data_IF_979951811819
#
_entry.id   IF_979951811819
#
_cell.length_a   1.000
_cell.length_b   1.000
_cell.length_c   1.000
_cell.angle_alpha   90.00
_cell.angle_beta   90.00
_cell.angle_gamma   90.00
#
_symmetry.space_group_name_H-M   'P 1'
#
loop_
_entity.id
_entity.type
_entity.pdbx_description
1 polymer ?
#
# COMPACT_ATOMS: atom_id res chain seq x y z
N UNK A 1 -8.37 29.74 19.97
CA UNK A 1 -8.30 29.06 19.58
C UNK A 1 -6.47 28.37 19.27
N UNK A 2 -5.68 27.82 20.54
CA UNK A 2 -4.48 28.01 20.40
C UNK A 2 -4.16 27.19 19.09
N UNK A 3 -3.44 27.75 17.80
CA UNK A 3 -2.66 26.89 16.89
C UNK A 3 -1.56 26.11 17.44
N UNK A 4 -1.93 24.90 17.15
CA UNK A 4 -0.74 24.18 17.89
C UNK A 4 0.45 24.02 16.29
N UNK A 5 2.35 24.13 17.31
CA UNK A 5 2.75 23.81 16.79
C UNK A 5 3.16 23.10 15.58
N UNK A 6 3.43 23.91 14.44
CA UNK A 6 3.97 22.12 12.96
C UNK A 6 5.06 21.56 13.00
N UNK A 7 4.94 20.54 12.92
CA UNK A 7 6.14 19.56 13.21
C UNK A 7 6.63 19.00 11.73
N UNK A 8 7.80 18.82 11.34
CA UNK A 8 7.89 18.51 10.45
C UNK A 8 8.21 16.79 10.52
N UNK A 9 7.08 16.44 9.65
CA UNK A 9 6.99 14.85 9.82
C UNK A 9 6.58 14.44 8.42
N UNK A 10 7.16 12.77 8.15
CA UNK A 10 6.43 12.13 7.14
C UNK A 10 5.20 11.63 7.57
N UNK A 11 3.94 12.35 6.59
CA UNK A 11 2.62 11.98 6.36
C UNK A 11 2.71 10.52 5.34
N UNK A 12 1.49 9.33 6.11
CA UNK A 12 1.53 8.29 5.29
C UNK A 12 0.03 8.30 5.17
N UNK A 13 -0.69 7.99 4.26
CA UNK A 13 -2.25 8.32 3.68
C UNK A 13 -1.84 6.53 2.56
N UNK A 14 -3.02 5.74 3.33
CA UNK A 14 -3.31 4.37 3.16
C UNK A 14 -4.36 4.19 2.77
N UNK A 15 -5.06 3.97 1.47
CA UNK A 15 -5.85 3.58 0.87
C UNK A 15 -6.50 2.38 0.53
N UNK A 16 -7.31 1.87 0.08
CA UNK A 16 -8.32 0.21 0.08
C UNK A 16 -8.67 0.35 -1.43
N UNK A 17 -8.20 -0.39 -2.25
CA UNK A 17 -9.18 -0.49 -3.62
C UNK A 17 -10.36 -0.63 -3.35
N UNK A 18 -11.06 -0.33 -3.43
CA UNK A 18 -12.70 -0.31 -4.00
C UNK A 18 -13.33 -0.58 -2.78
N UNK A 19 -12.62 -0.04 -2.06
CA UNK A 19 -13.34 -0.19 0.04
C UNK A 19 -14.87 0.16 -0.93
N UNK A 20 -15.52 1.22 -1.36
CA UNK A 20 -16.98 1.01 -1.74
C UNK A 20 -18.15 -0.08 -2.01
N UNK A 21 -17.26 -1.23 -2.60
CA UNK A 21 -18.06 -2.33 -2.80
C UNK A 21 -18.21 -3.31 -1.60
N UNK A 22 -17.33 -3.16 -0.87
CA UNK A 22 -17.62 -4.13 0.28
C UNK A 22 -18.85 -3.61 1.04
N UNK A 23 -19.31 -4.83 2.31
CA UNK A 23 -20.77 -4.93 3.02
C UNK A 23 -19.77 -4.54 4.09
N UNK A 24 -21.06 -3.98 5.20
CA UNK A 24 -20.32 -3.62 6.22
C UNK A 24 -19.80 -4.69 7.30
N UNK A 25 -20.02 -5.68 7.16
CA UNK A 25 -19.19 -6.45 7.50
C UNK A 25 -17.96 -6.63 7.00
N UNK A 26 -18.08 -7.06 5.66
CA UNK A 26 -16.30 -6.94 5.00
C UNK A 26 -15.39 -6.12 4.96
N UNK A 27 -16.28 -4.51 5.20
CA UNK A 27 -15.60 -3.61 5.53
C UNK A 27 -14.45 -3.51 6.87
N UNK A 28 -15.49 -3.92 7.73
CA UNK A 28 -15.08 -4.04 9.21
C UNK A 28 -13.61 -4.90 8.99
N UNK A 29 -13.91 -6.22 8.37
CA UNK A 29 -12.57 -7.39 7.78
C UNK A 29 -11.92 -6.48 7.36
N UNK A 30 -11.85 -5.79 6.19
CA UNK A 30 -11.05 -5.20 5.74
C UNK A 30 -10.32 -4.46 6.56
N UNK A 31 -10.92 -3.79 7.41
CA UNK A 31 -10.06 -2.58 8.16
C UNK A 31 -8.72 -3.12 9.26
N UNK A 32 -9.76 -4.05 9.78
CA UNK A 32 -8.92 -5.23 11.13
C UNK A 32 -7.09 -5.42 9.91
N UNK A 33 -7.62 -6.18 8.50
CA UNK A 33 -6.49 -6.43 7.99
C UNK A 33 -5.56 -5.86 7.28
N UNK A 34 -5.75 -4.23 7.13
CA UNK A 34 -5.01 -3.15 7.26
C UNK A 34 -4.30 -2.97 8.04
N UNK A 35 -4.85 -2.60 9.51
CA UNK A 35 -4.09 -2.67 10.46
C UNK A 35 -3.01 -3.31 11.06
N UNK A 36 -3.67 -4.79 10.75
CA UNK A 36 -2.58 -5.87 11.21
C UNK A 36 -1.08 -5.69 10.45
N UNK A 37 -1.29 -5.35 9.07
CA UNK A 37 -0.47 -5.33 8.05
C UNK A 37 0.34 -4.18 8.15
N UNK A 38 -0.16 -3.40 8.47
CA UNK A 38 0.95 -1.85 8.93
C UNK A 38 1.44 -1.47 10.44
N UNK A 39 0.74 -2.55 11.52
CA UNK A 39 1.17 -2.50 12.29
C UNK A 39 2.14 -3.50 12.98
N UNK A 40 2.31 -4.92 11.83
CA UNK A 40 3.23 -5.78 11.80
C UNK A 40 4.58 -5.32 11.22
N UNK A 41 4.30 -4.47 9.88
CA UNK A 41 5.32 -3.60 9.37
C UNK A 41 6.39 -2.84 9.87
N UNK A 42 5.59 -2.07 11.13
CA UNK A 42 5.78 -0.72 11.92
C UNK A 42 7.47 -1.47 13.30
N UNK A 43 6.12 -2.61 13.40
CA UNK A 43 7.17 -4.06 14.32
C UNK A 43 8.10 -4.22 14.30
N UNK A 44 8.24 -4.81 12.91
CA UNK A 44 9.85 -5.05 12.15
C UNK A 44 10.59 -4.33 11.69
N UNK A 45 9.83 -2.95 11.39
CA UNK A 45 10.96 -1.97 10.95
C UNK A 45 11.57 -1.53 12.03
N UNK A 46 11.43 -2.01 13.24
CA UNK A 46 11.39 -1.42 14.76
C UNK A 46 11.32 -0.04 14.63
N UNK A 47 10.31 0.86 14.43
CA UNK A 47 9.58 1.79 14.39
C UNK A 47 8.90 2.01 16.22
N UNK A 48 9.31 2.89 17.30
CA UNK A 48 8.21 2.99 18.45
C UNK A 48 7.23 3.31 18.31
N UNK A 49 6.14 2.73 19.13
CA UNK A 49 4.62 3.30 18.75
C UNK A 49 4.51 4.61 19.11
N UNK A 50 4.87 5.54 20.07
CA UNK A 50 5.25 6.87 20.55
C UNK A 50 5.66 7.87 19.07
N UNK A 51 6.32 7.65 18.43
CA UNK A 51 6.80 7.86 17.04
C UNK A 51 5.35 8.24 16.13
N UNK A 52 4.85 7.18 15.58
CA UNK A 52 3.66 7.36 14.85
C UNK A 52 2.29 7.88 15.29
N UNK A 53 1.53 8.27 14.88
CA UNK A 53 0.44 8.59 15.28
C UNK A 53 -0.62 8.18 14.07
N UNK A 54 -1.97 7.62 14.46
CA UNK A 54 -2.93 7.21 13.45
C UNK A 54 -4.22 7.43 13.20
N UNK A 55 -4.41 7.61 12.61
CA UNK A 55 -6.02 7.54 12.03
C UNK A 55 -7.00 6.71 11.57
N UNK A 56 -8.39 6.76 11.89
CA UNK A 56 -8.60 5.38 11.22
C UNK A 56 -10.08 6.32 10.03
N UNK A 57 -9.71 6.17 8.65
CA UNK A 57 -10.11 6.80 7.59
C UNK A 57 -11.39 6.21 7.44
N UNK A 58 -11.95 4.65 7.79
CA UNK A 58 -13.10 3.89 7.14
C UNK A 58 -12.56 2.86 6.34
N UNK A 59 -12.10 3.22 5.31
CA UNK A 59 -11.55 2.81 4.32
C UNK A 59 -10.06 2.45 3.68
N UNK A 60 -9.41 3.26 4.92
CA UNK A 60 -7.50 3.82 4.79
C UNK A 60 -7.06 4.25 6.40
N UNK A 61 -5.61 3.94 6.26
CA UNK A 61 -5.48 4.61 7.45
C UNK A 61 -4.59 5.90 7.35
N UNK A 62 -4.72 6.92 8.18
CA UNK A 62 -3.62 8.17 7.94
C UNK A 62 -2.80 8.11 8.92
N UNK A 63 -1.34 8.05 8.99
CA UNK A 63 -0.46 8.35 9.76
C UNK A 63 0.67 9.84 9.60
N UNK A 64 0.92 9.55 10.51
CA UNK A 64 1.97 10.77 10.82
C UNK A 64 3.57 9.91 12.19
N UNK A 65 4.02 10.26 11.31
CA UNK A 65 5.71 9.95 11.90
C UNK A 65 6.77 11.17 12.80
N UNK A 66 6.98 10.53 13.49
CA UNK A 66 7.90 12.29 13.76
C UNK A 66 9.21 12.19 13.37
N UNK A 67 9.80 13.01 13.40
CA UNK A 67 11.00 13.18 12.05
C UNK A 67 12.39 12.78 12.82
N UNK A 68 12.22 12.12 14.53
CA UNK A 68 13.04 11.59 14.51
C UNK A 68 13.73 10.15 14.26
N UNK A 69 12.60 9.72 13.44
CA UNK A 69 12.30 8.45 12.52
C UNK A 69 13.35 8.35 11.27
N UNK A 70 14.03 7.51 10.84
CA UNK A 70 15.19 7.73 9.35
C UNK A 70 13.74 7.68 8.66
N UNK A 71 13.75 8.65 7.39
CA UNK A 71 12.48 8.21 6.14
C UNK A 71 12.85 7.19 5.31
N UNK A 72 14.18 7.37 5.24
CA UNK A 72 14.54 5.56 4.73
C UNK A 72 14.09 4.20 5.44
N UNK A 73 14.13 4.62 6.97
CA UNK A 73 13.57 2.99 7.36
C UNK A 73 12.14 3.36 7.43
N UNK A 74 11.41 3.85 6.53
CA UNK A 74 10.29 3.65 5.77
C UNK A 74 9.96 3.86 4.54
N UNK A 75 10.43 3.97 3.77
CA UNK A 75 10.90 3.64 2.09
C UNK A 75 11.30 2.69 2.01
N UNK A 76 11.83 1.97 2.52
CA UNK A 76 12.87 1.02 3.08
C UNK A 76 12.28 -0.10 3.55
N UNK A 77 12.59 -0.29 4.37
CA UNK A 77 12.43 -1.70 5.62
C UNK A 77 10.75 -1.78 5.83
N UNK A 78 10.05 -0.53 6.16
CA UNK A 78 8.56 -0.69 6.67
C UNK A 78 7.82 -0.95 5.01
N UNK A 79 7.96 -0.34 4.19
CA UNK A 79 7.54 -0.62 2.95
C UNK A 79 8.10 -2.25 2.46
N UNK A 80 9.21 -2.65 2.42
CA UNK A 80 8.91 -3.91 2.13
C UNK A 80 7.96 -4.90 3.16
N UNK A 81 8.33 -4.74 4.66
CA UNK A 81 7.58 -5.45 5.23
C UNK A 81 5.94 -5.02 4.96
N UNK A 82 5.40 -4.23 4.75
CA UNK A 82 4.36 -3.72 4.34
C UNK A 82 3.63 -4.47 3.26
N UNK A 83 4.98 -4.56 2.15
CA UNK A 83 4.36 -5.47 0.90
C UNK A 83 4.50 -6.84 1.19
N UNK A 84 5.23 -7.64 2.17
CA UNK A 84 5.48 -9.38 2.24
C UNK A 84 4.31 -9.29 3.12
N UNK A 85 3.78 -8.71 4.53
CA UNK A 85 2.91 -8.91 5.08
C UNK A 85 1.36 -8.64 4.67
N UNK A 86 1.05 -7.86 3.54
CA UNK A 86 -0.16 -7.48 2.17
C UNK A 86 -0.13 -8.95 1.68
N UNK A 87 1.11 -9.10 1.08
CA UNK A 87 1.04 -10.66 0.25
C UNK A 87 0.71 -11.94 0.91
N UNK A 88 1.18 -11.71 2.35
CA UNK A 88 0.46 -13.10 3.19
C UNK A 88 -0.76 -12.88 3.45
N UNK A 89 -1.34 -11.91 4.26
CA UNK A 89 -2.44 -11.67 4.29
C UNK A 89 -3.31 -12.15 2.82
N UNK A 90 -3.06 -11.90 2.04
CA UNK A 90 -4.16 -11.98 0.33
C UNK A 90 -3.61 -13.49 0.28
N UNK A 91 -3.07 -14.27 0.32
CA UNK A 91 -3.17 -15.86 0.56
C UNK A 91 -4.84 -16.08 0.41
N UNK A 92 -5.15 -16.22 1.53
CA UNK A 92 -6.61 -16.75 1.97
C UNK A 92 -8.04 -16.12 1.34
N UNK A 93 -7.54 -14.65 0.39
CA UNK A 93 -8.75 -14.10 -0.02
C UNK A 93 -8.95 -14.50 -1.49
N UNK A 94 -10.58 -14.75 -1.79
CA UNK A 94 -10.83 -14.48 -2.87
C UNK A 94 -10.74 -13.54 -3.45
N UNK A 95 -11.01 -12.37 -2.84
CA UNK A 95 -10.64 -10.80 -3.62
C UNK A 95 -8.98 -10.28 -2.99
N UNK A 96 -7.89 -10.23 -3.54
CA UNK A 96 -7.13 -9.55 -3.01
C UNK A 96 -7.03 -8.31 -2.67
N UNK A 97 -6.77 -7.83 -0.73
CA UNK A 97 -6.92 -6.50 -0.80
C UNK A 97 -5.50 -5.34 -1.62
N UNK A 98 -6.04 -4.90 -2.06
CA UNK A 98 -5.27 -3.86 -2.97
C UNK A 98 -4.99 -2.61 -2.33
N UNK A 99 -3.90 -2.29 -1.70
CA UNK A 99 -3.08 -0.58 -0.98
C UNK A 99 -2.69 0.01 -2.24
N UNK A 100 -3.00 1.22 -1.85
CA UNK A 100 -2.74 2.49 -1.78
C UNK A 100 -1.96 3.35 -1.00
N UNK A 101 -0.56 3.66 -1.65
CA UNK A 101 0.01 4.64 -0.06
C UNK A 101 0.91 5.74 -0.97
N UNK A 102 0.27 6.69 -0.12
CA UNK A 102 1.18 8.07 -0.60
C UNK A 102 1.71 8.68 0.64
N UNK A 103 3.20 9.03 0.46
CA UNK A 103 4.10 9.40 1.25
C UNK A 103 4.52 11.24 0.97
N UNK A 104 4.51 11.81 1.81
CA UNK A 104 5.28 12.85 1.87
C UNK A 104 6.20 13.67 3.13
N UNK A 105 6.87 14.43 3.24
CA UNK A 105 7.53 14.94 4.15
C UNK A 105 6.97 16.47 4.28
N UNK A 106 6.75 17.47 5.42
CA UNK A 106 6.23 18.65 5.36
C UNK A 106 5.81 18.86 7.25
N UNK A 107 5.76 20.06 7.14
CA UNK A 107 4.90 20.47 8.39
C UNK A 107 3.19 19.55 8.83
N UNK A 108 2.68 19.28 9.71
CA UNK A 108 1.97 18.57 10.65
C UNK A 108 1.73 19.52 11.87
N UNK A 109 0.07 19.83 11.88
CA UNK A 109 -0.30 20.51 13.51
C UNK A 109 -1.16 19.16 13.82
N UNK A 110 -0.90 18.64 15.15
CA UNK A 110 -1.70 17.96 16.04
C UNK A 110 -2.43 18.67 16.87
N UNK A 111 -4.02 18.30 16.92
CA UNK A 111 -5.19 18.93 17.70
C UNK A 111 -5.84 17.61 18.37
N UNK A 112 -6.88 18.17 19.21
CA UNK A 112 -7.57 17.65 20.01
C UNK A 112 -8.44 16.05 18.76
N UNK A 113 -8.38 16.66 17.60
CA UNK A 113 -9.31 15.53 16.98
C UNK A 113 -8.47 15.32 16.10
N UNK A 114 -6.85 15.20 14.95
CA UNK A 114 -6.33 14.75 14.68
C UNK A 114 -5.12 15.25 14.25
N UNK A 115 -4.73 14.89 12.90
CA UNK A 115 -3.58 15.56 12.24
C UNK A 115 -4.55 16.67 11.04
N UNK A 116 -3.13 17.48 10.92
CA UNK A 116 -4.04 18.93 9.56
C UNK A 116 -2.83 19.27 9.29
N UNK A 117 -2.59 19.62 8.15
CA UNK A 117 -1.61 20.29 6.90
C UNK A 117 -1.60 20.39 5.30
N UNK A 118 -0.56 21.37 4.74
CA UNK A 118 -0.58 20.65 3.66
C UNK A 118 -0.12 19.27 3.28
N UNK A 119 0.82 19.00 4.09
CA UNK A 119 1.68 18.15 4.00
C UNK A 119 0.81 16.52 3.92
N UNK A 120 -0.53 16.12 4.84
CA UNK A 120 -1.53 15.87 5.17
C UNK A 120 -2.61 15.80 3.73
N UNK A 121 -2.86 16.82 3.29
CA UNK A 121 -3.56 16.95 1.95
C UNK A 121 -2.74 16.26 0.72
N UNK A 122 -1.14 16.68 0.65
CA UNK A 122 -0.67 16.04 -0.32
C UNK A 122 -0.57 14.35 -0.26
N UNK A 123 -0.36 14.28 0.54
CA UNK A 123 0.12 12.77 0.98
C UNK A 123 -1.42 11.88 0.79
N UNK A 124 -2.38 12.60 1.00
CA UNK A 124 -3.98 11.76 0.82
C UNK A 124 -4.12 11.88 -0.51
N UNK A 125 -3.65 12.68 -1.21
CA UNK A 125 -4.06 12.88 -2.58
C UNK A 125 -2.96 12.39 -3.46
N UNK A 126 -2.20 11.54 -3.28
CA UNK A 126 -1.17 10.93 -4.11
C UNK A 126 -1.39 9.80 -3.61
N UNK A 127 -2.10 9.53 -2.56
CA UNK A 127 -2.31 7.83 -2.71
C UNK A 127 -4.04 7.43 -3.17
N UNK A 128 -4.86 8.86 -3.22
CA UNK A 128 -5.87 8.99 -4.24
C UNK A 128 -5.69 9.10 -5.70
N UNK A 129 -4.76 9.51 -5.95
CA UNK A 129 -4.54 9.76 -7.23
C UNK A 129 -4.94 8.74 -8.16
N UNK A 130 -5.50 9.06 -9.48
CA UNK A 130 -6.44 8.56 -10.49
C UNK A 130 -5.80 7.10 -11.24
N UNK A 131 -4.42 7.75 -11.53
CA UNK A 131 -2.78 6.96 -11.71
C UNK A 131 -2.53 6.07 -10.96
N UNK A 132 -2.63 6.18 -9.96
CA UNK A 132 -2.43 4.60 -8.54
C UNK A 132 -3.48 4.12 -8.54
N UNK A 133 -4.63 4.33 -8.76
CA UNK A 133 -5.90 3.53 -8.69
C UNK A 133 -5.48 2.61 -9.60
N UNK A 134 -5.29 3.28 -11.57
CA UNK A 134 -5.10 2.78 -12.48
C UNK A 134 -4.08 1.82 -12.33
N UNK A 135 -2.96 1.81 -11.33
CA UNK A 135 -1.71 1.12 -11.72
C UNK A 135 -2.03 -0.05 -10.97
N UNK A 136 -2.68 0.24 -10.25
CA UNK A 136 -2.71 -1.15 -9.01
C UNK A 136 -3.82 -2.53 -9.93
N UNK A 137 -4.57 -2.11 -11.28
CA UNK A 137 -5.67 -2.47 -11.72
C UNK A 137 -4.77 -2.89 -13.31
N UNK A 138 -3.60 -2.11 -13.53
CA UNK A 138 -3.15 -2.32 -15.09
C UNK A 138 -2.12 -3.76 -14.75
N UNK A 139 -1.48 -3.62 -13.86
CA UNK A 139 -0.39 -4.33 -12.81
C UNK A 139 -0.65 -5.36 -12.42
N UNK A 140 -2.02 -5.54 -11.87
CA UNK A 140 -2.04 -6.82 -11.32
C UNK A 140 -1.84 -6.45 -9.85
N UNK A 141 -1.23 -5.32 -9.70
CA UNK A 141 -1.03 -5.11 -7.84
C UNK A 141 -1.17 -5.10 -6.77
N UNK A 142 -0.81 -5.48 -5.70
CA UNK A 142 -1.68 -5.02 -4.53
C UNK A 142 -1.37 -4.02 -3.35
N UNK A 143 0.20 -3.38 -4.08
CA UNK A 143 0.30 -2.48 -3.38
C UNK A 143 1.26 -1.57 -4.19
N UNK A 144 0.25 -0.21 -4.01
CA UNK A 144 1.60 0.96 -4.97
C UNK A 144 2.05 2.29 -3.92
N UNK A 145 3.21 2.13 -4.02
CA UNK A 145 3.65 4.07 -3.35
C UNK A 145 3.86 5.19 -4.16
N UNK A 146 3.49 6.13 -3.59
CA UNK A 146 3.73 7.36 -4.35
C UNK A 146 4.41 8.23 -3.56
N UNK A 147 4.98 8.78 -3.95
CA UNK A 147 6.08 9.86 -2.97
C UNK A 147 6.18 10.72 -3.90
N UNK A 148 6.14 12.25 -3.00
CA UNK A 148 6.50 13.48 -3.45
C UNK A 148 7.20 13.45 -4.74
N UNK A 149 7.54 14.87 -5.26
CA UNK A 149 8.62 14.86 -5.64
C UNK A 149 10.02 15.24 -5.25
N UNK A 150 9.91 16.25 -3.94
CA UNK A 150 10.66 16.89 -3.12
C UNK A 150 11.21 15.36 -2.25
N UNK A 151 10.09 14.23 -1.66
CA UNK A 151 10.58 12.77 -0.78
C UNK A 151 11.34 12.10 -1.62
N UNK A 152 11.11 12.23 -3.21
CA UNK A 152 12.03 11.82 -4.04
C UNK A 152 13.48 11.95 -4.57
N UNK A 153 13.59 13.25 -4.52
CA UNK A 153 14.36 14.09 -4.91
C UNK A 153 15.35 14.11 -3.84
N UNK A 154 15.13 14.54 -2.41
CA UNK A 154 15.78 14.24 -0.70
C UNK A 154 16.38 12.82 -0.47
N UNK A 155 15.34 12.07 -1.15
CA UNK A 155 15.74 10.93 0.08
C UNK A 155 15.86 9.51 -0.95
N UNK A 156 14.87 9.27 -2.27
CA UNK A 156 15.00 8.09 -2.84
C UNK A 156 15.98 8.36 -4.07
N UNK A 157 16.38 9.17 -4.47
CA UNK A 157 17.25 9.64 -5.87
C UNK A 157 18.59 9.15 -5.10
N UNK A 158 18.91 8.74 -3.84
CA UNK A 158 20.00 8.89 -3.37
C UNK A 158 20.33 7.12 -3.21
N UNK A 159 18.93 6.37 -3.18
CA UNK A 159 18.81 5.29 -2.69
C UNK A 159 18.85 4.85 -1.38
N UNK A 160 19.17 3.75 -1.08
CA UNK A 160 19.61 3.06 0.49
C UNK A 160 19.53 1.58 0.41
N UNK A 161 19.47 1.10 2.13
CA UNK A 161 18.97 -0.03 2.30
C UNK A 161 16.79 -0.11 1.84
N UNK A 162 17.17 -0.99 0.76
CA UNK A 162 15.93 -1.14 0.44
C UNK A 162 14.86 -0.32 -0.43
N UNK A 163 15.98 0.78 -0.91
CA UNK A 163 15.80 1.63 -1.51
C UNK A 163 16.34 1.93 -3.24
N UNK A 164 15.47 1.62 -3.94
CA UNK A 164 16.42 1.21 -5.58
C UNK A 164 15.22 2.34 -6.26
N UNK A 165 16.12 3.54 -6.56
CA UNK A 165 16.00 4.76 -7.17
C UNK A 165 15.17 4.07 -9.05
N UNK A 166 15.90 2.70 -9.34
CA UNK A 166 15.21 2.69 -11.01
C UNK A 166 14.12 2.10 -10.56
N UNK A 167 13.53 1.83 -9.46
CA UNK A 167 11.93 0.96 -9.33
C UNK A 167 11.09 2.20 -9.21
N UNK A 168 11.53 3.24 -9.70
CA UNK A 168 10.11 4.74 -9.18
C UNK A 168 10.41 5.16 -10.46
N UNK A 169 9.06 5.34 -11.16
CA UNK A 169 8.94 6.75 -12.76
C UNK A 169 7.58 7.42 -11.76
N UNK A 170 7.83 8.67 -12.30
CA UNK A 170 7.48 9.72 -12.32
C UNK A 170 6.58 10.13 -13.65
N UNK A 171 5.40 10.74 -12.86
CA UNK A 171 4.18 11.23 -13.54
C UNK A 171 3.89 12.83 -13.24
N UNK A 172 2.70 13.20 -14.12
CA UNK A 172 2.67 14.80 -13.34
C UNK A 172 1.18 14.80 -12.98
N UNK A 173 0.73 14.99 -11.86
CA UNK A 173 -0.81 15.10 -11.77
C UNK A 173 -1.49 16.04 -11.48
N UNK A 174 -2.33 16.18 -12.29
CA UNK A 174 -3.35 17.49 -11.75
C UNK A 174 -4.06 16.60 -10.96
N UNK A 175 -3.87 17.89 -9.42
CA UNK A 175 -4.76 17.67 -8.28
C UNK A 175 -5.00 19.32 -8.02
N UNK A 176 -6.05 18.84 -6.60
CA UNK A 176 -6.72 20.43 -6.55
C UNK A 176 -5.90 21.43 -6.33
N UNK A 177 -4.84 21.27 -5.70
CA UNK A 177 -4.12 22.23 -5.56
C UNK A 177 -2.95 22.60 -6.63
N UNK A 178 -3.06 22.42 -7.67
CA UNK A 178 -2.16 22.29 -8.81
C UNK A 178 -1.42 21.16 -9.20
N UNK A 179 -1.08 20.97 -10.38
CA UNK A 179 0.42 20.21 -10.67
C UNK A 179 1.14 20.03 -10.08
N UNK A 180 1.18 18.74 -9.87
CA UNK A 180 2.52 18.60 -8.69
C UNK A 180 3.39 16.89 -10.06
N UNK A 181 4.17 16.81 -9.48
CA UNK A 181 5.40 15.66 -10.16
C UNK A 181 5.38 15.09 -8.55
N UNK A 182 4.73 13.67 -9.18
CA UNK A 182 4.56 12.27 -8.07
C UNK A 182 5.39 10.87 -9.32
N UNK A 183 6.01 10.28 -7.97
CA UNK A 183 7.04 9.12 -8.19
C UNK A 183 5.98 7.75 -7.58
N UNK A 184 6.24 6.81 -8.79
CA UNK A 184 5.26 5.49 -8.08
C UNK A 184 5.80 4.36 -8.05
N UNK A 185 6.34 3.73 -7.23
CA UNK A 185 6.76 1.99 -6.65
C UNK A 185 5.92 1.08 -6.56
N UNK A 186 5.92 0.07 -7.19
CA UNK A 186 5.20 -1.04 -7.23
C UNK A 186 6.40 -1.96 -6.02
N UNK A 187 5.97 -2.65 -5.05
CA UNK A 187 6.78 -2.84 -4.25
C UNK A 187 7.09 -4.91 -4.68
N UNK A 188 8.28 -5.40 -4.68
CA UNK A 188 8.10 -6.16 -5.84
C UNK A 188 8.68 -6.78 -6.88
N UNK A 189 8.17 -5.44 -7.81
CA UNK A 189 8.23 -5.19 -9.31
C UNK A 189 8.98 -4.36 -9.71
N UNK A 190 9.76 -3.82 -11.27
CA UNK A 190 10.17 -3.07 -11.91
C UNK A 190 9.43 -1.82 -11.69
N UNK A 191 10.29 -0.75 -12.03
CA UNK A 191 9.00 0.52 -12.64
C UNK A 191 8.23 0.66 -13.37
N UNK A 192 7.29 0.85 -13.26
CA UNK A 192 5.43 1.15 -13.84
C UNK A 192 5.77 1.78 -14.71
N UNK A 193 5.14 1.60 -15.92
CA UNK A 193 4.77 2.31 -17.23
C UNK A 193 3.73 2.87 -16.85
N UNK A 194 4.84 4.32 -16.53
CA UNK A 194 3.56 5.04 -17.06
C UNK A 194 3.17 5.79 -18.38
N UNK A 195 1.21 6.13 -18.55
CA UNK A 195 0.62 5.58 -19.72
C UNK A 195 1.23 7.38 -19.92
N UNK A 196 1.84 7.72 -21.29
CA UNK A 196 2.26 9.07 -21.47
C UNK A 196 0.84 9.10 -21.81
N UNK A 197 -0.24 10.09 -21.32
CA UNK A 197 -1.54 11.47 -22.11
C UNK A 197 -0.66 11.26 -23.77
N UNK A 198 -1.67 10.84 -24.62
CA UNK A 198 -1.84 10.87 -25.59
C UNK A 198 -2.43 12.47 -25.78
N UNK A 199 -2.10 13.94 -26.40
CA UNK A 199 -2.45 15.08 -26.18
C UNK A 199 -3.98 15.07 -26.96
N UNK A 200 -5.04 15.27 -25.89
CA UNK A 200 -5.77 15.25 -26.33
C UNK A 200 -6.83 16.40 -27.17
N UNK A 201 -6.73 15.57 -28.33
CA UNK A 201 -7.42 16.72 -29.29
C UNK A 201 -8.57 17.68 -28.80
N UNK A 202 -8.88 18.83 -28.92
CA UNK A 202 -9.61 20.16 -28.47
C UNK A 202 -11.27 19.27 -28.85
N UNK A 203 -11.75 19.42 -27.85
CA UNK A 203 -13.03 18.72 -28.25
C UNK A 203 -13.94 19.95 -28.83
N UNK A 204 -13.78 20.29 -30.17
CA UNK A 204 -15.03 21.50 -30.79
C UNK A 204 -16.01 20.82 -31.26
N UNK A 205 -17.58 21.31 -30.27
CA UNK A 205 -19.00 21.34 -30.47
C UNK A 205 -19.63 20.63 -29.56
N UNK A 206 -19.80 20.65 -28.12
CA UNK A 206 -21.42 20.49 -27.95
C UNK A 206 -22.02 21.27 -27.32
N UNK A 207 -22.35 23.08 -27.64
CA UNK A 207 -23.16 23.56 -27.25
C UNK A 207 -24.87 22.64 -27.76
N UNK A 208 -25.68 23.11 -27.12
CA UNK A 208 -27.11 22.33 -27.14
C UNK A 208 -27.74 21.70 -26.14
N UNK A 209 -28.17 21.61 -25.74
CA UNK A 209 -29.88 22.41 -25.41
C UNK A 209 -29.93 21.71 -23.75
N UNK A 210 -30.55 22.92 -22.87
CA UNK A 210 -31.08 23.22 -21.61
C UNK A 210 -32.86 23.19 -21.79
N UNK A 211 -33.09 21.85 -21.88
CA UNK A 211 -34.80 22.55 -21.65
C UNK A 211 -35.83 21.59 -20.80
N UNK A 212 -37.02 21.69 -20.47
CA UNK A 212 -37.54 21.77 -19.09
C UNK A 212 -38.12 19.99 -18.66
N UNK A 213 -38.46 20.44 -17.43
CA UNK A 213 -38.99 19.36 -16.71
C UNK A 213 -40.61 19.50 -16.77
N UNK A 214 -40.89 18.34 -15.95
CA UNK A 214 -42.35 18.01 -15.89
C UNK A 214 -43.33 17.20 -16.59
N UNK A 215 -43.88 15.28 -16.34
CA UNK A 215 -44.77 15.39 -15.33
C UNK A 215 -45.19 14.22 -14.80
N UNK A 216 -45.65 14.29 -14.08
CA UNK A 216 -46.52 12.74 -13.07
C UNK A 216 -47.23 12.29 -13.70
N UNK A 217 -47.61 11.01 -12.86
CA UNK A 217 -48.74 10.47 -12.67
C UNK A 217 -48.36 8.36 -12.66
N UNK A 218 -48.10 8.37 -11.62
CA UNK A 218 -49.46 7.52 -10.66
C UNK A 218 -50.21 6.33 -11.67
N UNK A 219 -49.98 5.06 -11.15
CA UNK A 219 -51.38 3.96 -11.11
C UNK A 219 -50.28 2.09 -10.67
N UNK A 220 -51.11 2.13 -9.19
CA UNK A 220 -51.44 0.81 -9.08
C UNK A 220 -51.98 -0.25 -9.45
N UNK A 221 -51.22 -1.57 -9.06
CA UNK A 221 -51.71 -3.08 -9.20
C UNK A 221 -50.94 -3.54 -8.91
N UNK A 222 -50.95 -4.79 -7.21
CA UNK A 222 -51.25 -6.43 -7.38
C UNK A 222 -50.91 -6.89 -7.75
N UNK A 223 -50.18 -7.53 -6.75
CA UNK A 223 -50.35 -8.99 -6.25
C UNK A 223 -49.44 -10.16 -7.10
N UNK A 224 -49.10 -11.04 -6.70
CA UNK A 224 -48.96 -12.28 -6.04
C UNK A 224 -47.49 -13.43 -6.01
N UNK A 225 -47.48 -14.14 -4.87
CA UNK A 225 -46.74 -15.03 -4.58
C UNK A 225 -47.59 -16.34 -5.05
N UNK A 226 -47.55 -17.42 -5.51
CA UNK A 226 -46.64 -18.23 -4.27
C UNK A 226 -45.21 -19.21 -5.23
N UNK A 227 -44.59 -19.57 -4.45
CA UNK A 227 -44.12 -20.83 -3.28
C UNK A 227 -43.90 -22.39 -3.98
N UNK A 228 -43.18 -23.17 -3.62
CA UNK A 228 -42.66 -24.32 -3.69
C UNK A 228 -41.88 -24.39 -4.93
N UNK A 229 -40.96 -25.81 -4.51
CA UNK A 229 -40.33 -26.59 -2.95
C UNK A 229 -39.30 -27.59 -3.65
N UNK A 230 -38.17 -28.11 -2.43
CA UNK A 230 -37.74 -29.14 -2.69
C UNK A 230 -36.17 -29.28 -2.33
N UNK A 231 -35.75 -30.76 -1.76
CA UNK A 231 -34.73 -30.84 -0.65
C UNK A 231 -34.36 -31.62 -1.18
N UNK A 232 -33.03 -31.75 -0.56
CA UNK A 232 -32.36 -33.33 -0.11
C UNK A 232 -31.35 -33.73 -1.12
N UNK A 233 -29.98 -34.20 -0.73
CA UNK A 233 -29.77 -34.62 0.41
C UNK A 233 -27.91 -35.50 -0.18
N UNK A 234 -27.16 -35.70 1.44
CA UNK A 234 -25.87 -36.24 1.44
C UNK A 234 -24.80 -37.13 0.31
N UNK A 235 -23.49 -37.31 0.20
CA UNK A 235 -22.91 -37.81 1.62
C UNK A 235 -21.48 -37.32 1.28
N UNK A 236 -20.14 -37.19 1.67
CA UNK A 236 -19.59 -38.36 2.71
C UNK A 236 -18.37 -38.91 2.29
N UNK A 237 -16.90 -38.64 3.00
CA UNK A 237 -16.15 -39.42 3.08
C UNK A 237 -14.79 -39.06 1.95
N UNK A 238 -13.91 -39.14 2.02
CA UNK A 238 -12.48 -39.60 3.35
C UNK A 238 -11.40 -38.68 2.49
N UNK A 239 -10.46 -39.44 4.09
CA UNK A 239 -9.02 -39.46 3.61
C UNK A 239 -8.05 -38.42 3.25
N UNK A 240 -6.96 -37.98 4.51
CA UNK A 240 -5.84 -37.56 4.88
C UNK A 240 -4.56 -38.42 4.05
N UNK A 241 -3.63 -37.30 3.23
CA UNK A 241 -2.25 -38.07 3.79
C UNK A 241 -1.43 -36.11 4.53
N UNK A 242 -0.42 -36.67 4.89
CA UNK A 242 0.39 -35.37 5.87
C UNK A 242 2.03 -35.33 4.73
N UNK A 243 2.67 -34.45 4.98
CA UNK A 243 3.73 -34.00 4.62
C UNK A 243 4.79 -34.23 3.78
N UNK A 244 5.40 -33.69 2.55
CA UNK A 244 6.63 -34.56 1.97
C UNK A 244 7.14 -33.10 2.07
N UNK A 245 7.97 -32.48 2.87
CA UNK A 245 8.73 -31.36 2.12
C UNK A 245 10.11 -32.08 1.41
N UNK A 246 9.43 -31.27 0.05
CA UNK A 246 11.18 -31.47 -0.50
C UNK A 246 11.84 -30.28 -0.55
N UNK A 247 13.07 -29.96 0.09
CA UNK A 247 13.68 -29.01 0.14
C UNK A 247 14.94 -29.04 -0.99
N UNK A 248 14.61 -28.16 -2.01
CA UNK A 248 15.87 -27.98 -2.86
C UNK A 248 16.74 -26.73 -2.86
N UNK A 249 17.96 -27.39 -2.34
CA UNK A 249 18.92 -25.87 -2.07
C UNK A 249 19.51 -25.62 -3.05
N UNK A 250 18.78 -24.48 -3.91
CA UNK A 250 20.24 -23.77 -4.63
C UNK A 250 20.99 -22.83 -3.89
N UNK A 251 22.00 -22.97 -4.03
CA UNK A 251 23.21 -22.28 -3.63
C UNK A 251 24.12 -21.69 -4.72
N UNK A 252 23.73 -19.97 -5.26
CA UNK A 252 24.44 -19.73 -5.61
C UNK A 252 25.92 -19.70 -5.32
N UNK A 253 26.73 -20.24 -6.23
CA UNK A 253 28.26 -19.99 -6.39
C UNK A 253 28.97 -18.69 -6.25
N UNK A 254 28.95 -17.73 -5.28
CA UNK A 254 29.53 -16.86 -5.33
C UNK A 254 31.15 -16.77 -5.19
N UNK A 255 31.52 -16.53 -6.78
CA UNK A 255 32.76 -16.26 -7.31
C UNK A 255 33.42 -14.89 -7.39
N UNK A 256 34.36 -14.50 -5.81
CA UNK A 256 34.88 -13.10 -6.30
C UNK A 256 36.48 -13.65 -7.12
N UNK A 257 36.69 -12.58 -7.64
CA UNK A 257 37.89 -12.70 -8.28
C UNK A 257 38.87 -11.04 -7.91
N UNK A 258 39.95 -11.06 -7.77
CA UNK A 258 40.29 -9.25 -7.45
C UNK A 258 40.05 -8.39 -6.08
N UNK A 259 39.69 -9.29 -5.21
CA UNK A 259 39.41 -8.88 -3.95
C UNK A 259 40.93 -8.32 -3.24
N UNK A 260 41.38 -7.26 -2.43
CA UNK A 260 42.42 -7.13 -1.90
C UNK A 260 42.00 -6.95 -0.41
N UNK A 261 41.81 -7.63 0.37
CA UNK A 261 41.96 -7.45 2.20
C UNK A 261 42.79 -6.88 3.03
N UNK A 262 42.51 -5.86 3.23
CA UNK A 262 43.14 -4.63 4.23
C UNK A 262 43.02 -4.97 5.52
N UNK A 263 42.39 -6.19 5.91
CA UNK A 263 42.41 -6.85 7.47
C UNK A 263 42.01 -8.18 7.15
N UNK A 264 42.31 -9.08 8.61
CA UNK A 264 41.92 -10.47 8.34
C UNK A 264 40.49 -11.01 8.14
N UNK A 265 40.13 -11.60 7.00
CA UNK A 265 38.51 -12.06 6.99
C UNK A 265 39.02 -13.90 7.17
N UNK A 266 37.69 -13.94 7.71
CA UNK A 266 37.49 -15.44 7.52
C UNK A 266 36.10 -15.93 6.68
N UNK A 267 36.75 -16.52 6.42
CA UNK A 267 35.57 -17.15 4.59
C UNK A 267 35.34 -18.51 4.82
N UNK A 268 34.06 -18.47 5.54
CA UNK A 268 33.58 -20.09 5.80
C UNK A 268 32.46 -20.01 6.61
N UNK A 269 31.27 -21.18 6.62
CA UNK A 269 30.47 -20.95 7.71
C UNK A 269 30.28 -21.89 8.79
N UNK A 270 30.12 -21.63 9.74
CA UNK A 270 30.13 -22.37 11.47
C UNK A 270 29.11 -22.81 11.35
N UNK A 271 28.70 -24.36 11.22
CA UNK A 271 27.46 -24.93 12.07
C UNK A 271 27.54 -25.79 12.72
N UNK A 272 27.35 -24.67 13.91
CA UNK A 272 27.56 -25.29 15.20
C UNK A 272 26.06 -26.42 15.45
N UNK A 273 26.49 -27.80 15.80
CA UNK A 273 26.44 -28.40 17.19
C UNK A 273 26.73 -29.80 17.38
N UNK A 274 27.26 -30.10 18.01
CA UNK A 274 27.70 -31.72 18.60
C UNK A 274 28.46 -31.52 19.79
N UNK A 275 27.61 -32.00 21.09
CA UNK A 275 28.45 -31.72 22.19
C UNK A 275 28.77 -33.15 22.63
N UNK A 276 29.00 -33.38 24.26
CA UNK A 276 29.84 -34.41 24.82
C UNK A 276 31.20 -34.45 24.24
N UNK A 277 32.13 -34.43 25.73
CA UNK A 277 31.84 -34.90 26.73
C UNK A 277 32.99 -34.97 27.74
N UNK A 278 33.02 -34.89 28.88
CA UNK A 278 34.04 -34.98 29.71
C UNK A 278 34.73 -36.43 29.75
N UNK A 279 35.85 -36.26 30.29
CA UNK A 279 37.78 -36.89 30.39
C UNK A 279 38.77 -36.29 30.56
#
# INVERSE_FOLDING_TARGET
MDLTEARYELVISVDARRSGEYDDVDKQRMRERIYRVLEAAFTHAKVVRDAVHMEDRGDGVLLSVAGRIAVTRLLGLWMVEVHENLRDENRGLRVPLGLRVGMHVGPVRHDGRGISGRAVDLACRLADSPLARRLLDAERADLVLVTSQSLYEDVVSSGGKFIEPAHYASARLELKEGEVTAWFHLPGRPAPEIPTAAPAAPDADRADDVDDARDVHDARGSDDAPDVDDARRVDGEDRADGPRAHYTVHGDMSQHSDNVYQQPVHIGRITGDAGRRKG
#
